data_IF_061682226187
#
_entry.id   IF_061682226187
#
_cell.length_a   1.000
_cell.length_b   1.000
_cell.length_c   1.000
_cell.angle_alpha   90.00
_cell.angle_beta   90.00
_cell.angle_gamma   90.00
#
_symmetry.space_group_name_H-M   'P 1'
#
loop_
_entity.id
_entity.type
_entity.pdbx_description
1 polymer ?
#
# COMPACT_ATOMS: atom_id res chain seq x y z
N UNK A 1 22.60 -49.67 -18.37
CA UNK A 1 21.38 -48.90 -18.59
C UNK A 1 21.97 -47.58 -17.94
N UNK A 2 22.11 -46.34 -18.52
CA UNK A 2 22.37 -45.43 -17.44
C UNK A 2 21.71 -44.28 -17.54
N UNK A 3 20.52 -44.29 -16.81
CA UNK A 3 19.62 -42.85 -16.83
C UNK A 3 20.45 -41.81 -16.18
N UNK A 4 20.08 -40.82 -16.78
CA UNK A 4 20.79 -38.73 -16.62
C UNK A 4 20.02 -38.72 -15.95
N UNK A 5 19.65 -37.87 -14.51
CA UNK A 5 18.61 -37.47 -13.96
C UNK A 5 19.01 -36.01 -14.04
N UNK A 6 18.75 -35.49 -14.86
CA UNK A 6 18.74 -33.47 -15.05
C UNK A 6 18.20 -33.06 -13.73
N UNK A 7 19.25 -32.48 -13.13
CA UNK A 7 18.31 -31.60 -11.97
C UNK A 7 18.54 -29.96 -12.72
N UNK A 8 17.26 -29.62 -13.02
CA UNK A 8 16.71 -28.27 -13.56
C UNK A 8 16.62 -27.25 -12.04
N UNK A 9 17.94 -26.62 -12.11
CA UNK A 9 17.83 -26.02 -11.11
C UNK A 9 17.25 -24.20 -11.52
N UNK A 10 15.98 -24.06 -10.87
CA UNK A 10 15.32 -22.70 -11.64
C UNK A 10 15.75 -21.40 -10.23
N UNK A 11 16.95 -21.13 -10.74
CA UNK A 11 17.01 -19.74 -10.40
C UNK A 11 16.47 -18.33 -10.86
N UNK A 12 14.77 -17.60 -10.30
CA UNK A 12 14.46 -16.75 -10.30
C UNK A 12 15.07 -15.78 -9.56
N UNK A 13 15.59 -14.72 -10.51
CA UNK A 13 16.17 -13.75 -10.30
C UNK A 13 14.89 -12.63 -10.36
N UNK A 14 14.64 -12.03 -9.43
CA UNK A 14 13.58 -11.04 -9.14
C UNK A 14 14.36 -9.39 -8.78
N UNK A 15 14.60 -8.65 -10.08
CA UNK A 15 14.77 -7.24 -10.20
C UNK A 15 14.15 -6.31 -9.98
N UNK A 16 14.11 -5.67 -8.86
CA UNK A 16 13.15 -4.57 -8.02
C UNK A 16 13.64 -3.63 -8.76
N UNK A 17 13.07 -2.94 -10.35
CA UNK A 17 12.91 -1.30 -10.50
C UNK A 17 12.67 -0.52 -10.05
N UNK A 18 13.03 0.07 -8.97
CA UNK A 18 11.81 1.69 -8.63
C UNK A 18 12.36 2.51 -9.65
N UNK A 19 11.28 2.91 -10.31
CA UNK A 19 11.22 4.73 -10.78
C UNK A 19 10.95 4.93 -9.24
N UNK A 20 11.73 5.97 -9.15
CA UNK A 20 11.37 7.39 -8.70
C UNK A 20 11.71 8.66 -9.60
N UNK A 21 10.40 9.14 -9.83
CA UNK A 21 9.86 10.45 -10.08
C UNK A 21 10.04 11.44 -9.37
N UNK A 22 11.35 12.29 -8.72
CA UNK A 22 11.12 13.59 -7.73
C UNK A 22 11.08 14.30 -8.72
N UNK A 23 10.32 15.54 -9.13
CA UNK A 23 10.68 16.44 -9.18
C UNK A 23 11.13 17.83 -8.41
N UNK A 24 12.19 17.52 -8.14
CA UNK A 24 13.12 18.89 -7.29
C UNK A 24 12.74 20.27 -7.86
N UNK A 25 11.53 20.65 -7.88
CA UNK A 25 11.54 22.02 -8.34
C UNK A 25 12.54 23.27 -7.23
N UNK A 26 14.00 23.64 -7.45
CA UNK A 26 14.77 24.22 -6.26
C UNK A 26 14.80 25.93 -6.81
N UNK A 27 13.72 25.89 -6.38
CA UNK A 27 13.03 27.00 -6.21
C UNK A 27 12.81 27.77 -4.76
N UNK A 28 13.31 28.74 -4.24
CA UNK A 28 13.17 28.68 -2.78
C UNK A 28 11.32 29.78 -3.21
N UNK A 29 10.56 29.56 -3.87
CA UNK A 29 9.36 30.42 -3.51
C UNK A 29 8.40 29.02 -2.90
N UNK A 30 7.83 29.71 -1.85
CA UNK A 30 6.48 29.00 -0.50
C UNK A 30 6.52 27.64 -1.51
N UNK A 31 6.80 26.54 -0.93
CA UNK A 31 6.85 24.80 -0.90
C UNK A 31 4.80 24.58 -1.05
N UNK A 32 4.71 24.10 -1.92
CA UNK A 32 3.01 24.12 -2.52
C UNK A 32 2.58 23.25 -0.73
N UNK A 33 1.53 23.98 -0.50
CA UNK A 33 0.65 22.88 0.39
C UNK A 33 -0.12 22.10 -0.10
N UNK A 34 0.09 21.40 -1.32
CA UNK A 34 -0.50 20.73 -1.98
C UNK A 34 0.91 19.22 -2.29
N UNK A 35 0.89 18.27 -1.88
CA UNK A 35 1.63 16.91 -2.72
C UNK A 35 0.81 16.11 -3.40
N UNK A 36 1.47 15.99 -4.47
CA UNK A 36 0.35 14.56 -5.11
C UNK A 36 1.69 13.35 -5.21
N UNK A 37 1.45 11.82 -4.59
CA UNK A 37 2.47 11.21 -4.97
C UNK A 37 1.22 9.90 -5.29
N UNK A 38 1.92 8.80 -5.92
CA UNK A 38 1.78 7.42 -6.16
C UNK A 38 2.74 6.42 -5.87
N UNK A 39 1.44 5.20 -6.43
CA UNK A 39 2.65 3.93 -6.28
C UNK A 39 1.74 2.79 -7.11
N UNK A 40 2.60 2.01 -7.58
CA UNK A 40 2.22 0.92 -8.88
C UNK A 40 2.96 -0.30 -8.63
N UNK A 41 2.34 -1.23 -8.09
CA UNK A 41 2.51 -2.88 -8.26
C UNK A 41 1.98 -3.64 -9.11
N UNK A 42 2.69 -3.71 -9.94
CA UNK A 42 2.20 -5.50 -11.10
C UNK A 42 2.82 -6.66 -10.45
N UNK A 43 2.45 -7.48 -10.83
CA UNK A 43 2.86 -8.96 -10.98
C UNK A 43 2.89 -10.12 -11.61
N UNK A 44 2.85 -11.04 -11.63
CA UNK A 44 3.13 -12.15 -12.64
C UNK A 44 3.63 -13.02 -11.39
N UNK A 45 2.48 -14.08 -10.90
CA UNK A 45 2.69 -15.34 -10.52
C UNK A 45 2.31 -16.46 -11.11
N UNK A 46 2.72 -17.84 -10.74
CA UNK A 46 2.44 -19.19 -10.99
C UNK A 46 2.28 -20.35 -10.22
N UNK A 47 1.10 -20.94 -10.15
CA UNK A 47 0.48 -21.48 -9.35
C UNK A 47 0.73 -22.86 -10.07
N UNK A 48 1.22 -24.11 -9.40
CA UNK A 48 1.65 -25.56 -9.67
C UNK A 48 0.02 -25.98 -9.62
N UNK A 49 -0.32 -25.81 -8.95
CA UNK A 49 -1.83 -26.26 -8.77
C UNK A 49 -2.79 -25.90 -10.26
N UNK A 50 -2.42 -25.27 -10.53
CA UNK A 50 -2.87 -24.58 -12.34
C UNK A 50 -4.53 -24.39 -11.90
N UNK A 51 -4.89 -23.34 -10.80
CA UNK A 51 -6.62 -22.80 -10.60
C UNK A 51 -7.11 -23.20 -11.73
N UNK A 52 -8.37 -23.55 -11.82
CA UNK A 52 -9.37 -23.20 -13.13
C UNK A 52 -10.15 -21.93 -13.32
N UNK A 53 -10.02 -20.93 -12.16
CA UNK A 53 -10.39 -19.60 -12.30
C UNK A 53 -9.31 -18.47 -11.98
N UNK A 54 -8.04 -18.90 -12.69
CA UNK A 54 -6.47 -17.98 -12.25
C UNK A 54 -6.69 -17.78 -11.11
N UNK A 55 -7.83 -17.86 -9.69
CA UNK A 55 -7.82 -17.48 -8.80
C UNK A 55 -6.86 -18.58 -7.83
N UNK A 56 -5.99 -18.14 -6.95
CA UNK A 56 -5.25 -18.51 -5.94
C UNK A 56 -5.93 -18.72 -4.81
N UNK A 57 -5.96 -19.86 -3.75
CA UNK A 57 -6.59 -19.93 -2.52
C UNK A 57 -7.23 -18.91 -2.04
N UNK A 58 -8.46 -18.83 -1.81
CA UNK A 58 -8.95 -17.48 -1.05
C UNK A 58 -8.44 -17.06 0.09
N UNK A 59 -7.64 -17.58 0.99
CA UNK A 59 -6.47 -16.94 2.07
C UNK A 59 -5.46 -16.08 1.55
N UNK A 60 -4.96 -16.35 0.44
CA UNK A 60 -4.20 -15.42 -0.40
C UNK A 60 -4.63 -13.83 -1.16
N UNK A 61 -4.41 -12.80 -0.48
CA UNK A 61 -5.32 -11.70 -1.21
C UNK A 61 -4.59 -10.63 -1.94
N UNK A 62 -3.10 -10.86 -1.73
CA UNK A 62 -1.83 -9.94 -2.33
C UNK A 62 -1.37 -10.94 -3.34
N UNK A 63 -1.14 -10.80 -4.52
CA UNK A 63 -0.99 -11.72 -5.59
C UNK A 63 -1.69 -12.73 -6.22
N UNK A 64 -2.94 -12.77 -5.62
CA UNK A 64 -4.11 -13.61 -6.02
C UNK A 64 -4.68 -13.72 -7.19
N UNK A 65 -3.55 -13.71 -8.38
CA UNK A 65 -3.95 -14.65 -9.54
C UNK A 65 -2.65 -15.07 -9.89
N UNK A 66 -3.36 -16.07 -10.79
CA UNK A 66 -2.07 -16.84 -11.62
C UNK A 66 -1.84 -16.85 -13.28
N UNK A 67 -0.79 -16.79 -13.36
CA UNK A 67 -0.66 -17.38 -14.77
C UNK A 67 -1.00 -16.37 -15.39
N UNK A 68 -1.16 -14.70 -15.33
CA UNK A 68 -1.64 -13.29 -15.99
C UNK A 68 -0.76 -12.63 -14.55
N UNK A 69 -0.85 -11.22 -15.98
CA UNK A 69 0.17 -10.01 -15.31
C UNK A 69 -0.82 -9.34 -14.95
N UNK A 70 -0.64 -8.36 -13.13
CA UNK A 70 -1.99 -7.99 -12.93
C UNK A 70 -1.30 -6.80 -12.05
N UNK A 71 -2.08 -5.69 -11.51
CA UNK A 71 -1.89 -4.69 -10.60
C UNK A 71 -2.18 -5.36 -9.44
N UNK A 72 -1.52 -5.72 -8.42
CA UNK A 72 -1.81 -6.51 -7.13
C UNK A 72 -2.41 -4.71 -6.30
N UNK A 73 -1.68 -3.64 -6.65
CA UNK A 73 -2.12 -2.16 -5.67
C UNK A 73 -1.65 -1.16 -6.84
N UNK A 74 -2.17 -0.43 -7.20
CA UNK A 74 -1.79 1.19 -7.15
C UNK A 74 -2.67 1.90 -6.83
N UNK A 75 -2.38 3.35 -6.21
CA UNK A 75 -2.93 4.05 -6.05
C UNK A 75 -2.26 5.53 -6.05
N UNK A 76 -3.39 6.84 -6.19
CA UNK A 76 -2.21 7.97 -6.37
C UNK A 76 -3.07 8.55 -5.25
N UNK A 77 -2.41 9.39 -4.66
CA UNK A 77 -2.14 10.36 -3.01
C UNK A 77 -2.32 11.50 -3.40
N UNK A 78 -3.48 12.49 -2.80
CA UNK A 78 -3.42 13.93 -2.20
C UNK A 78 -3.10 14.06 -0.79
N UNK A 79 -2.39 15.11 -0.30
CA UNK A 79 -1.86 15.37 0.86
C UNK A 79 -1.88 16.85 0.97
N UNK A 80 -3.03 17.75 1.34
CA UNK A 80 -2.95 18.89 1.63
C UNK A 80 -2.72 19.55 3.10
N UNK A 81 -1.32 20.43 3.41
CA UNK A 81 -1.62 20.61 4.33
C UNK A 81 -0.98 22.38 4.59
N UNK A 82 -1.81 23.28 5.38
CA UNK A 82 -1.87 24.33 5.31
C UNK A 82 -2.01 25.16 6.77
N UNK A 83 -1.24 25.89 7.37
CA UNK A 83 -1.76 26.15 8.49
C UNK A 83 -2.00 25.54 9.77
N UNK A 84 -3.24 25.51 9.89
CA UNK A 84 -4.10 24.45 11.16
C UNK A 84 -4.55 23.39 10.02
N UNK A 85 -4.50 23.40 8.84
CA UNK A 85 -5.83 22.11 8.22
C UNK A 85 -5.05 21.61 7.96
N UNK A 86 -5.12 20.04 7.42
CA UNK A 86 -4.52 18.66 6.66
C UNK A 86 -5.82 18.08 6.42
N UNK A 87 -5.40 17.36 5.24
CA UNK A 87 -6.01 16.53 4.12
C UNK A 87 -5.75 15.37 3.65
N UNK A 88 -5.92 14.12 3.39
CA UNK A 88 -5.07 13.62 2.86
C UNK A 88 -6.51 12.41 2.27
N UNK A 89 -5.90 12.45 1.22
CA UNK A 89 -6.68 11.69 0.02
C UNK A 89 -6.20 10.36 -0.57
N UNK A 90 -6.24 9.34 -0.57
CA UNK A 90 -5.46 8.18 -1.97
C UNK A 90 -6.75 7.35 -2.11
N UNK A 91 -6.76 6.86 -3.71
CA UNK A 91 -7.74 6.46 -4.35
C UNK A 91 -6.62 5.34 -4.90
N UNK A 92 -7.24 4.14 -4.70
CA UNK A 92 -6.57 2.66 -4.94
C UNK A 92 -7.41 1.84 -6.12
N UNK A 93 -6.62 0.90 -6.98
CA UNK A 93 -6.92 0.05 -7.92
C UNK A 93 -5.91 -1.19 -8.02
N UNK A 94 -6.67 -2.34 -8.22
CA UNK A 94 -5.49 -3.46 -8.38
C UNK A 94 -6.33 -4.57 -7.50
N UNK A 95 -5.55 -5.76 -7.94
CA UNK A 95 -6.22 -7.18 -7.02
C UNK A 95 -6.73 -7.50 -5.95
N UNK A 96 -5.46 -7.13 -5.21
CA UNK A 96 -5.45 -6.73 -3.79
C UNK A 96 -6.86 -5.95 -2.84
N UNK A 97 -7.25 -4.95 -3.86
CA UNK A 97 -8.40 -4.73 -3.26
C UNK A 97 -9.90 -4.97 -3.66
N UNK A 98 -9.75 -5.75 -4.96
CA UNK A 98 -11.25 -6.98 -4.48
C UNK A 98 -11.26 -8.13 -3.87
N UNK A 99 -10.00 -8.45 -3.30
CA UNK A 99 -9.71 -9.30 -2.82
C UNK A 99 -10.34 -9.42 -1.03
N UNK A 100 -9.06 -8.28 -0.81
CA UNK A 100 -9.08 -8.35 0.52
C UNK A 100 -10.15 -7.03 1.03
N UNK A 101 -11.17 -6.13 0.44
CA UNK A 101 -12.16 -5.59 0.68
C UNK A 101 -13.17 -5.67 -0.10
N UNK A 102 -13.40 -7.39 -0.72
CA UNK A 102 -14.45 -7.10 -1.13
C UNK A 102 -16.11 -7.25 -0.33
N UNK A 103 -16.17 -6.86 0.95
CA UNK A 103 -17.19 -7.10 1.91
C UNK A 103 -17.40 -5.36 1.68
N UNK A 104 -16.45 -4.40 1.29
CA UNK A 104 -16.96 -3.11 1.47
C UNK A 104 -17.89 -2.58 0.55
N UNK A 105 -19.00 -1.91 0.42
CA UNK A 105 -19.53 -1.45 -0.46
C UNK A 105 -19.44 -0.56 -1.67
N UNK A 106 -19.80 -1.18 -2.80
CA UNK A 106 -19.22 -0.27 -3.77
C UNK A 106 -17.73 -0.16 -4.20
N UNK A 107 -17.49 1.23 -3.97
CA UNK A 107 -16.49 1.78 -4.66
C UNK A 107 -15.78 2.29 -2.85
N UNK A 108 -16.19 1.77 -1.98
CA UNK A 108 -15.71 2.45 -0.90
C UNK A 108 -14.28 1.27 -0.48
N UNK A 109 -14.49 0.04 -1.40
CA UNK A 109 -13.06 -0.80 -1.50
C UNK A 109 -11.83 0.06 -2.52
N UNK A 110 -12.18 1.01 -3.03
CA UNK A 110 -11.25 1.69 -3.87
C UNK A 110 -10.50 3.22 -2.97
N UNK A 111 -10.93 3.62 -1.61
CA UNK A 111 -10.43 4.34 -0.89
C UNK A 111 -9.36 3.51 0.17
N UNK A 112 -8.10 4.23 -0.37
CA UNK A 112 -6.87 4.02 0.19
C UNK A 112 -6.80 4.08 1.81
N UNK A 113 -7.00 5.89 1.54
CA UNK A 113 -6.96 7.00 3.05
C UNK A 113 -7.78 7.99 2.39
N UNK A 114 -8.00 8.03 3.64
CA UNK A 114 -9.20 9.42 3.75
C UNK A 114 -9.83 10.19 4.72
N UNK A 115 -8.56 11.25 4.46
CA UNK A 115 -8.64 11.40 6.36
C UNK A 115 -8.48 13.14 6.13
N UNK A 116 -9.07 13.65 7.53
CA UNK A 116 -8.81 15.03 7.42
C UNK A 116 -8.23 15.51 8.70
N UNK A 117 -7.60 16.59 9.11
CA UNK A 117 -7.35 17.10 10.28
C UNK A 117 -6.79 18.44 10.58
N UNK A 118 -7.42 19.16 12.26
CA UNK A 118 -6.96 20.57 12.30
C UNK A 118 -5.82 20.17 13.53
N UNK A 119 -5.04 21.21 13.51
CA UNK A 119 -4.09 21.47 14.53
C UNK A 119 -4.46 22.59 15.69
N UNK A 120 -4.61 21.90 16.88
CA UNK A 120 -4.21 22.36 18.23
C UNK A 120 -4.11 23.22 18.97
N UNK A 121 -2.67 22.66 18.35
CA UNK A 121 -1.48 24.15 18.97
C UNK A 121 -0.11 23.70 17.98
N UNK A 122 0.10 25.08 17.87
CA UNK A 122 1.02 25.33 16.78
C UNK A 122 2.67 25.15 17.63
N UNK A 123 2.60 25.36 18.63
CA UNK A 123 4.11 25.26 19.72
C UNK A 123 3.89 23.84 19.70
N UNK A 124 3.40 22.97 20.04
CA UNK A 124 3.28 21.85 20.29
C UNK A 124 2.71 20.52 19.39
N UNK A 125 2.44 21.24 18.29
CA UNK A 125 2.33 20.49 16.72
C UNK A 125 1.36 18.96 17.30
N UNK A 126 0.06 19.75 17.67
CA UNK A 126 -0.67 18.70 18.86
C UNK A 126 -2.05 18.87 17.56
N UNK A 127 -2.45 17.55 16.72
CA UNK A 127 -3.35 17.54 15.63
C UNK A 127 -4.62 16.48 16.22
N UNK A 128 -5.41 16.82 15.56
CA UNK A 128 -6.79 15.87 15.89
C UNK A 128 -7.36 15.57 14.10
N UNK A 129 -7.06 14.41 13.97
CA UNK A 129 -7.49 13.67 12.45
C UNK A 129 -8.83 12.84 12.83
N UNK A 130 -9.60 12.83 11.69
CA UNK A 130 -11.01 11.94 11.82
C UNK A 130 -10.81 11.38 9.94
N UNK A 131 -11.33 10.00 10.22
CA UNK A 131 -11.14 9.23 8.43
C UNK A 131 -10.92 7.94 8.80
N UNK A 132 -10.21 7.54 7.11
CA UNK A 132 -9.64 6.19 7.02
C UNK A 132 -8.08 6.84 6.96
N UNK A 133 -7.93 5.93 7.93
CA UNK A 133 -6.10 5.95 7.42
C UNK A 133 -5.78 4.61 7.34
N UNK A 134 -4.48 4.40 6.82
CA UNK A 134 -3.50 3.35 6.59
C UNK A 134 -3.28 2.46 7.78
N UNK A 135 -3.71 1.30 7.72
CA UNK A 135 -3.24 0.28 9.51
C UNK A 135 -1.89 0.71 9.85
N UNK A 136 -1.97 0.78 11.27
CA UNK A 136 -0.57 1.37 12.14
C UNK A 136 0.03 0.09 12.69
N UNK A 137 -1.14 -1.21 12.44
CA UNK A 137 -1.26 -2.47 13.15
C UNK A 137 -0.34 -3.25 12.61
N UNK A 138 0.47 -3.80 12.77
CA UNK A 138 1.25 -5.12 12.88
C UNK A 138 2.82 -4.65 11.72
N UNK A 139 3.26 -5.63 11.40
CA UNK A 139 4.80 -5.61 10.91
C UNK A 139 4.60 -5.38 9.10
N UNK A 140 3.51 -5.78 8.60
CA UNK A 140 3.28 -5.88 7.26
C UNK A 140 2.19 -4.51 6.67
N UNK A 141 2.28 -4.01 5.57
CA UNK A 141 1.72 -2.78 4.86
C UNK A 141 0.56 -4.06 3.53
N UNK A 142 -0.27 -2.73 3.24
CA UNK A 142 -0.97 -3.24 1.73
C UNK A 142 0.31 -3.16 0.75
N UNK A 143 1.29 -2.33 0.86
CA UNK A 143 2.77 -1.76 0.11
C UNK A 143 3.28 -2.77 -0.15
N UNK A 144 3.86 -3.28 -0.99
CA UNK A 144 4.59 -4.36 -0.71
C UNK A 144 6.48 -4.12 -1.09
N UNK A 145 6.44 -2.85 -1.38
CA UNK A 145 8.01 -2.29 -0.96
C UNK A 145 7.94 -1.93 0.54
N UNK A 146 7.07 -1.44 1.51
CA UNK A 146 7.58 -1.82 2.78
C UNK A 146 7.47 -3.39 3.41
N UNK A 147 8.11 -4.04 3.34
CA UNK A 147 7.92 -4.88 3.79
C UNK A 147 9.50 -5.90 2.89
N UNK A 148 9.48 -7.08 3.96
CA UNK A 148 10.81 -8.05 3.64
C UNK A 148 10.41 -9.13 2.87
N UNK A 149 8.97 -9.85 2.60
CA UNK A 149 9.08 -10.53 1.95
C UNK A 149 7.31 -10.16 0.85
N UNK A 150 7.62 -10.72 -0.27
CA UNK A 150 6.28 -9.91 -1.38
C UNK A 150 4.89 -10.66 -0.53
N UNK A 151 4.90 -12.08 -0.42
CA UNK A 151 4.01 -12.70 0.10
C UNK A 151 3.80 -12.15 1.47
N UNK A 152 2.32 -12.29 2.25
CA UNK A 152 2.08 -11.87 3.25
C UNK A 152 1.91 -12.69 4.64
N UNK A 153 2.48 -12.96 5.83
CA UNK A 153 1.87 -13.72 6.61
C UNK A 153 0.34 -14.18 6.62
N UNK A 154 0.09 -15.08 6.83
CA UNK A 154 -1.38 -15.40 6.43
C UNK A 154 -1.90 -14.17 7.52
N UNK A 155 -1.36 -14.01 8.96
CA UNK A 155 -2.22 -13.15 9.76
C UNK A 155 -2.35 -11.86 9.31
N UNK A 156 -1.54 -11.21 8.42
CA UNK A 156 -1.79 -9.82 8.04
C UNK A 156 -2.34 -10.06 6.75
N UNK A 157 -2.31 -11.04 5.58
CA UNK A 157 -2.83 -11.11 4.14
C UNK A 157 -4.47 -11.17 4.33
N UNK A 158 -4.96 -11.28 5.91
CA UNK A 158 -6.34 -11.65 6.15
C UNK A 158 -6.92 -10.71 7.29
N UNK A 159 -5.93 -9.54 7.34
CA UNK A 159 -6.28 -8.14 8.01
C UNK A 159 -6.56 -6.93 7.05
N UNK A 160 -7.51 -6.38 7.19
CA UNK A 160 -7.44 -5.05 6.45
C UNK A 160 -6.52 -3.93 6.66
N UNK A 161 -5.69 -3.60 5.86
CA UNK A 161 -4.84 -2.91 5.78
C UNK A 161 -4.88 -1.32 5.86
N UNK A 162 -6.55 -0.94 6.61
CA UNK A 162 -6.82 0.28 6.97
C UNK A 162 -7.85 0.26 8.21
N UNK A 163 -7.67 1.53 8.50
CA UNK A 163 -8.05 1.66 10.13
C UNK A 163 -9.62 2.70 9.64
N UNK A 164 -10.83 3.15 10.40
CA UNK A 164 -11.27 4.49 10.26
C UNK A 164 -11.36 4.53 11.63
N UNK A 165 -11.61 5.82 11.88
CA UNK A 165 -11.91 6.66 13.42
C UNK A 165 -11.36 8.02 13.57
N UNK A 166 -10.34 8.56 15.16
CA UNK A 166 -10.11 9.85 15.26
C UNK A 166 -9.07 9.47 15.95
N UNK A 167 -7.84 10.34 15.71
CA UNK A 167 -6.45 10.17 16.06
C UNK A 167 -5.94 11.70 16.22
N UNK A 168 -5.31 11.70 17.85
CA UNK A 168 -4.65 12.79 18.44
C UNK A 168 -3.11 12.54 18.08
N UNK A 169 -2.22 13.44 17.57
CA UNK A 169 -0.95 12.88 17.36
C UNK A 169 -0.16 14.32 17.89
N UNK A 170 0.72 13.74 18.86
CA UNK A 170 1.56 14.82 19.73
C UNK A 170 3.26 14.56 18.99
N UNK A 171 4.12 15.43 18.48
CA UNK A 171 5.20 15.56 18.51
C UNK A 171 5.94 16.57 19.36
N UNK A 172 6.80 15.44 20.27
CA UNK A 172 7.67 16.24 21.35
C UNK A 172 8.44 17.32 20.41
N UNK A 173 9.17 18.35 21.01
CA UNK A 173 10.07 19.24 20.36
C UNK A 173 11.69 18.23 20.18
N UNK A 174 11.83 17.45 21.12
CA UNK A 174 12.96 16.45 21.36
C UNK A 174 13.05 15.51 20.06
N UNK A 175 12.98 15.75 18.75
CA UNK A 175 13.71 15.08 17.36
C UNK A 175 14.90 14.71 17.80
N UNK A 176 14.78 13.09 18.15
CA UNK A 176 15.84 12.39 18.23
C UNK A 176 15.17 11.12 17.22
#
# INVERSE_FOLDING_TARGET
MNTKIFHSTLIALVSSFGLQAQTENDNAEKKSPLTVSGYLETYYAYDLNAPENNTRPGFIYSHNRHNEINLNLGFIKANYEKDKVRANLAIMAGTYSNANLASEAGVLKNIYEANAGIRLSEKHNLWVDAGIFASHIGFESAVSKDCWTLTRSILADNSPYYESGAKLSYTSPSQK
#
